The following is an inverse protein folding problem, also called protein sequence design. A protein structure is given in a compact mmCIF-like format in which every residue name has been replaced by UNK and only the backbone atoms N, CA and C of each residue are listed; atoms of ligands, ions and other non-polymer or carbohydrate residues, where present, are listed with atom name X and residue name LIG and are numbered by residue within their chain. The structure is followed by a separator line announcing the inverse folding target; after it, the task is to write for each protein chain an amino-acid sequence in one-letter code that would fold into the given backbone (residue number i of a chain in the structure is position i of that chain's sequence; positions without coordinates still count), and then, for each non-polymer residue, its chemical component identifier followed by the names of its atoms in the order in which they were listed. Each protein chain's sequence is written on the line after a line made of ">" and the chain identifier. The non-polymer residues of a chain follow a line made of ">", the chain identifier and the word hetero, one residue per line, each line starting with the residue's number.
data_IF_812113638271
#
_entry.id   IF_812113638271
#
_cell.length_a   1.000
_cell.length_b   1.000
_cell.length_c   1.000
_cell.angle_alpha   90.00
_cell.angle_beta   90.00
_cell.angle_gamma   90.00
#
_symmetry.space_group_name_H-M   'P 1'
#
loop_
_entity.id
_entity.type
_entity.pdbx_description
1 polymer ?
#
# COMPACT_ATOMS: atom_id res chain seq x y z
N UNK A 1 -63.98 6.35 -15.49
CA UNK A 1 -63.90 6.94 -14.58
C UNK A 1 -62.76 8.30 -14.84
N UNK A 2 -63.02 9.55 -15.29
CA UNK A 2 -62.18 10.55 -15.41
C UNK A 2 -62.42 11.68 -14.62
N UNK A 3 -61.51 12.17 -13.57
CA UNK A 3 -61.91 13.35 -12.85
C UNK A 3 -60.77 13.18 -12.28
N UNK A 4 -60.01 14.52 -11.68
CA UNK A 4 -59.80 15.84 -12.48
C UNK A 4 -58.88 16.80 -11.55
N UNK A 5 -57.80 17.11 -12.12
CA UNK A 5 -56.81 18.05 -11.47
C UNK A 5 -57.33 19.08 -11.38
N UNK A 6 -57.35 20.43 -10.20
CA UNK A 6 -57.65 21.55 -10.39
C UNK A 6 -56.22 21.90 -10.35
N UNK A 7 -55.47 22.67 -11.08
CA UNK A 7 -54.82 23.77 -10.97
C UNK A 7 -54.38 24.80 -9.89
N UNK A 8 -53.47 25.37 -9.86
CA UNK A 8 -52.65 26.73 -9.29
C UNK A 8 -53.38 27.48 -8.76
N UNK A 9 -52.59 28.39 -7.74
CA UNK A 9 -52.44 29.82 -7.44
C UNK A 9 -50.96 30.01 -7.82
N UNK A 10 -50.82 31.22 -8.64
CA UNK A 10 -49.56 31.79 -8.48
C UNK A 10 -49.81 33.05 -7.60
N UNK A 11 -48.16 33.54 -7.56
CA UNK A 11 -48.08 34.82 -6.91
C UNK A 11 -46.84 35.20 -5.92
N UNK A 12 -45.85 35.86 -6.71
CA UNK A 12 -44.84 36.35 -5.47
C UNK A 12 -43.23 36.76 -6.82
N UNK A 13 -43.82 37.38 -7.58
CA UNK A 13 -42.90 38.00 -8.92
C UNK A 13 -41.73 39.50 -7.36
N UNK A 14 -40.69 38.71 -7.25
CA UNK A 14 -39.62 39.63 -6.62
C UNK A 14 -38.01 39.93 -7.18
N UNK A 15 -38.08 40.97 -8.26
CA UNK A 15 -37.30 41.92 -8.33
C UNK A 15 -35.79 41.22 -8.51
N UNK A 16 -34.96 41.13 -9.44
CA UNK A 16 -34.03 41.52 -10.06
C UNK A 16 -32.95 41.79 -9.18
N UNK A 17 -31.82 40.43 -8.92
CA UNK A 17 -30.62 40.90 -8.66
C UNK A 17 -29.67 40.13 -9.54
N UNK A 18 -29.62 41.00 -10.81
CA UNK A 18 -27.82 40.46 -11.83
C UNK A 18 -26.76 40.35 -11.15
N UNK A 19 -26.46 39.06 -10.13
CA UNK A 19 -25.66 38.76 -9.62
C UNK A 19 -24.49 38.27 -11.31
N UNK A 20 -23.86 39.14 -11.73
CA UNK A 20 -22.62 38.95 -12.07
C UNK A 20 -21.48 38.12 -11.78
N UNK A 21 -21.55 36.29 -12.60
CA UNK A 21 -20.33 36.05 -12.10
C UNK A 21 -19.37 36.12 -12.24
N UNK A 22 -18.23 36.11 -11.30
CA UNK A 22 -16.85 36.76 -11.31
C UNK A 22 -16.58 35.66 -11.87
N UNK A 23 -16.18 35.53 -13.14
CA UNK A 23 -15.05 34.71 -14.03
C UNK A 23 -13.40 35.02 -13.36
N UNK A 24 -13.61 33.95 -12.46
CA UNK A 24 -12.00 33.87 -11.54
C UNK A 24 -10.89 32.77 -12.50
N UNK A 25 -10.09 34.08 -13.19
CA UNK A 25 -9.00 33.35 -13.80
C UNK A 25 -8.16 32.75 -13.19
N UNK A 26 -8.07 31.44 -13.04
CA UNK A 26 -6.48 30.44 -12.67
C UNK A 26 -5.84 31.45 -13.05
N UNK A 27 -5.22 32.10 -12.37
CA UNK A 27 -3.61 32.67 -12.07
C UNK A 27 -2.44 31.26 -12.04
N UNK A 28 -2.28 30.91 -13.17
CA UNK A 28 -1.05 29.88 -13.01
C UNK A 28 -0.04 30.49 -12.29
N UNK A 29 -0.05 30.15 -11.04
CA UNK A 29 1.48 30.85 -10.48
C UNK A 29 2.30 30.35 -11.40
N UNK A 30 3.68 31.90 -11.24
CA UNK A 30 4.04 31.31 -12.47
C UNK A 30 5.44 30.53 -11.41
N UNK A 31 5.92 29.77 -11.90
CA UNK A 31 6.65 29.10 -10.83
C UNK A 31 7.86 30.03 -11.44
N UNK A 32 8.62 30.88 -9.70
CA UNK A 32 10.25 31.15 -9.94
C UNK A 32 11.11 30.17 -9.90
N UNK A 33 12.20 31.01 -11.04
CA UNK A 33 13.05 29.77 -11.30
C UNK A 33 14.01 30.30 -10.16
N UNK A 34 14.20 28.76 -9.70
CA UNK A 34 14.99 28.41 -8.47
C UNK A 34 16.56 28.46 -8.69
N UNK A 35 17.72 29.46 -8.60
CA UNK A 35 19.01 29.44 -8.84
C UNK A 35 19.24 28.04 -8.87
N UNK A 36 20.21 27.75 -9.89
CA UNK A 36 20.96 26.52 -10.03
C UNK A 36 22.11 26.81 -9.47
N UNK A 37 22.40 26.42 -8.35
CA UNK A 37 23.62 26.82 -7.53
C UNK A 37 23.47 26.36 -6.38
N UNK A 38 22.68 25.03 -5.86
CA UNK A 38 23.11 24.71 -4.76
C UNK A 38 23.39 22.85 -4.88
N UNK A 39 24.46 22.91 -5.00
CA UNK A 39 25.05 21.03 -5.15
C UNK A 39 24.67 20.52 -3.93
N UNK A 40 24.14 19.32 -3.94
CA UNK A 40 23.80 18.67 -2.24
C UNK A 40 24.89 18.17 -1.81
N UNK A 41 25.38 18.55 -0.46
CA UNK A 41 26.24 17.72 0.35
C UNK A 41 26.42 16.20 0.50
N UNK A 42 27.53 16.11 -0.12
CA UNK A 42 27.73 14.59 -0.08
C UNK A 42 27.31 13.53 1.53
N UNK A 43 26.96 12.76 1.79
CA UNK A 43 26.60 11.93 3.12
C UNK A 43 27.87 11.73 3.12
N UNK A 44 28.26 11.79 4.67
CA UNK A 44 29.50 11.39 5.19
C UNK A 44 29.29 10.36 5.51
N UNK A 45 30.30 8.96 5.24
CA UNK A 45 30.52 7.93 5.38
C UNK A 45 30.48 7.29 6.95
N UNK A 46 29.13 6.16 7.06
CA UNK A 46 28.81 5.09 8.54
C UNK A 46 29.92 5.02 8.84
N UNK A 47 30.43 5.02 10.35
CA UNK A 47 31.12 4.46 11.15
C UNK A 47 30.96 2.69 11.14
N UNK A 48 31.92 2.40 10.63
CA UNK A 48 31.91 0.45 10.53
C UNK A 48 31.94 0.08 11.98
N UNK A 49 30.92 -0.33 12.43
CA UNK A 49 30.97 -1.40 13.39
C UNK A 49 31.96 -2.46 13.91
N UNK A 50 32.79 -2.85 14.75
CA UNK A 50 33.62 -4.09 15.02
C UNK A 50 32.88 -4.64 15.17
N UNK A 51 32.63 -6.03 14.51
CA UNK A 51 32.76 -7.51 14.63
C UNK A 51 33.19 -8.50 15.70
N UNK A 52 32.56 -8.51 16.58
CA UNK A 52 33.15 -9.13 17.92
C UNK A 52 32.66 -10.64 17.27
N UNK A 53 34.00 -11.31 17.15
CA UNK A 53 34.22 -13.11 17.11
C UNK A 53 33.55 -13.68 18.69
N UNK A 54 32.30 -14.16 18.34
CA UNK A 54 32.30 -15.18 19.37
C UNK A 54 32.69 -16.76 18.71
N UNK A 55 33.48 -17.52 19.84
CA UNK A 55 34.19 -18.71 18.67
C UNK A 55 33.43 -19.70 17.98
N UNK A 56 33.67 -20.26 17.15
CA UNK A 56 33.07 -21.48 16.38
C UNK A 56 32.78 -22.71 16.91
N UNK A 57 31.91 -23.25 17.02
CA UNK A 57 31.34 -24.87 16.68
C UNK A 57 31.87 -25.71 15.37
N UNK A 58 32.11 -26.71 15.09
CA UNK A 58 32.23 -27.06 13.57
C UNK A 58 30.97 -27.07 12.97
N UNK A 59 31.49 -26.08 11.86
CA UNK A 59 30.67 -25.58 10.41
C UNK A 59 30.46 -26.84 9.67
N UNK A 60 29.15 -28.09 9.65
CA UNK A 60 28.53 -28.16 8.86
C UNK A 60 28.45 -27.21 7.47
N UNK A 61 29.03 -27.85 6.45
CA UNK A 61 29.33 -26.88 5.02
C UNK A 61 27.69 -26.43 4.90
N UNK A 62 27.52 -25.10 5.18
CA UNK A 62 26.38 -24.55 4.79
C UNK A 62 26.50 -24.67 3.09
N UNK A 63 25.54 -24.53 2.12
CA UNK A 63 25.51 -23.95 1.13
C UNK A 63 25.60 -22.46 1.03
N UNK A 64 26.31 -21.18 0.32
CA UNK A 64 26.47 -20.13 0.25
C UNK A 64 24.79 -19.85 0.17
N UNK A 65 24.33 -18.69 1.17
CA UNK A 65 23.40 -18.06 1.20
C UNK A 65 22.85 -17.50 -0.27
N UNK A 66 21.60 -17.06 -1.14
CA UNK A 66 21.39 -16.71 -2.10
C UNK A 66 21.62 -15.41 -2.07
N UNK A 67 22.18 -14.58 -3.00
CA UNK A 67 22.38 -12.84 -2.34
C UNK A 67 20.55 -12.30 -2.77
N UNK A 68 20.04 -12.91 -3.54
CA UNK A 68 18.37 -12.67 -3.72
C UNK A 68 17.72 -13.88 -3.49
N UNK A 69 16.40 -13.46 -3.35
CA UNK A 69 15.25 -14.81 -3.16
C UNK A 69 15.08 -15.11 -4.81
N UNK A 70 15.14 -14.25 -5.69
CA UNK A 70 15.09 -14.32 -7.43
C UNK A 70 16.53 -15.31 -7.65
N UNK A 71 17.74 -15.63 -7.21
CA UNK A 71 18.86 -16.70 -7.45
C UNK A 71 17.79 -17.75 -6.67
N UNK A 72 17.18 -18.05 -6.18
CA UNK A 72 16.46 -19.47 -5.57
C UNK A 72 15.82 -20.02 -6.35
N UNK A 73 14.89 -19.05 -7.18
CA UNK A 73 13.25 -20.03 -8.29
C UNK A 73 13.95 -19.63 -9.80
N UNK A 74 15.91 -19.72 -9.76
CA UNK A 74 16.33 -19.66 -11.35
C UNK A 74 16.09 -20.70 -12.39
N UNK A 75 15.11 -20.79 -13.16
CA UNK A 75 14.58 -21.58 -14.01
C UNK A 75 12.89 -21.98 -13.32
N UNK A 76 12.83 -21.57 -12.92
CA UNK A 76 11.42 -21.92 -12.12
C UNK A 76 10.08 -20.72 -11.97
N UNK A 77 10.45 -20.07 -12.89
CA UNK A 77 9.88 -18.65 -12.20
C UNK A 77 8.24 -18.50 -12.53
N UNK A 78 7.85 -19.26 -13.39
CA UNK A 78 6.33 -19.80 -14.37
C UNK A 78 6.15 -20.92 -13.44
N UNK A 79 6.32 -21.52 -12.80
CA UNK A 79 6.01 -22.62 -11.72
C UNK A 79 5.10 -21.96 -10.67
N UNK A 80 3.52 -22.80 -10.39
CA UNK A 80 3.00 -22.14 -9.50
C UNK A 80 4.16 -22.12 -8.25
N UNK A 81 3.78 -21.06 -7.24
CA UNK A 81 4.65 -20.91 -6.47
C UNK A 81 4.05 -22.05 -5.29
N UNK A 82 3.03 -22.97 -4.95
CA UNK A 82 3.05 -23.95 -3.97
C UNK A 82 4.17 -24.76 -4.58
N UNK A 83 4.08 -24.93 -5.39
CA UNK A 83 5.71 -26.03 -5.95
C UNK A 83 7.22 -25.49 -5.67
N UNK A 84 7.54 -24.45 -5.66
CA UNK A 84 8.67 -23.58 -5.38
C UNK A 84 8.66 -23.68 -3.54
N UNK A 85 7.38 -23.21 -2.92
CA UNK A 85 7.83 -22.51 -2.14
C UNK A 85 6.67 -23.68 -0.91
N UNK A 86 7.11 -23.40 0.70
CA UNK A 86 6.27 -23.65 1.27
C UNK A 86 5.63 -23.10 1.88
N UNK A 87 4.92 -23.41 2.65
CA UNK A 87 3.57 -22.79 3.48
C UNK A 87 2.85 -21.62 2.63
N UNK A 88 2.50 -21.91 1.24
CA UNK A 88 1.42 -20.69 0.38
C UNK A 88 0.40 -21.34 0.80
N UNK A 89 -0.76 -20.55 1.27
CA UNK A 89 -2.36 -20.55 1.60
C UNK A 89 -3.06 -19.93 0.56
N UNK A 90 -2.92 -18.84 0.80
CA UNK A 90 -3.88 -17.58 -0.20
C UNK A 90 -3.22 -17.40 -1.69
N UNK A 91 -2.16 -17.73 -2.24
CA UNK A 91 -1.72 -16.99 -3.44
C UNK A 91 -1.08 -18.52 -4.18
N UNK A 92 -1.64 -19.47 -4.06
CA UNK A 92 -1.74 -20.47 -5.24
C UNK A 92 -2.00 -20.09 -6.49
N UNK A 93 -1.27 -20.87 -7.21
CA UNK A 93 -1.34 -20.84 -8.28
C UNK A 93 -0.55 -19.88 -9.65
N UNK A 94 -0.41 -18.65 -8.39
CA UNK A 94 0.62 -17.54 -8.91
C UNK A 94 1.59 -18.31 -9.27
N UNK A 95 2.53 -17.59 -10.82
CA UNK A 95 3.59 -18.12 -10.90
C UNK A 95 4.75 -17.54 -9.61
N UNK A 96 5.93 -18.45 -9.53
CA UNK A 96 6.54 -18.27 -8.11
C UNK A 96 7.75 -16.70 -8.53
N UNK A 97 7.63 -16.13 -9.97
CA UNK A 97 8.30 -14.85 -10.09
C UNK A 97 7.32 -13.88 -9.97
N UNK A 98 6.20 -14.28 -9.83
CA UNK A 98 4.96 -12.90 -9.55
C UNK A 98 4.69 -13.41 -8.35
N UNK A 99 5.06 -14.38 -7.50
CA UNK A 99 4.57 -14.70 -6.49
C UNK A 99 5.80 -13.50 -5.59
N UNK A 100 6.96 -13.20 -5.87
CA UNK A 100 8.52 -12.39 -5.40
C UNK A 100 7.68 -11.11 -5.63
N UNK A 101 7.15 -11.04 -7.26
CA UNK A 101 7.28 -9.56 -7.29
C UNK A 101 6.23 -9.24 -6.33
N UNK A 102 5.01 -10.03 -5.63
CA UNK A 102 4.21 -9.02 -4.76
C UNK A 102 4.92 -9.17 -3.43
N UNK A 103 5.59 -9.96 -2.84
CA UNK A 103 6.07 -9.65 -1.77
C UNK A 103 7.37 -8.49 -1.55
N UNK A 104 7.87 -8.31 -2.66
CA UNK A 104 8.65 -6.70 -2.97
C UNK A 104 7.70 -5.44 -2.67
N UNK A 105 5.97 -5.41 -3.71
CA UNK A 105 5.06 -4.66 -3.61
C UNK A 105 4.19 -4.41 -2.29
N UNK A 106 4.54 -6.18 -1.03
CA UNK A 106 4.02 -5.32 0.22
C UNK A 106 5.15 -4.88 0.74
N UNK A 107 6.36 -5.20 0.57
CA UNK A 107 6.87 -4.41 1.50
C UNK A 107 7.15 -3.04 0.92
N UNK A 108 7.55 -2.26 -0.03
CA UNK A 108 7.05 -1.01 -0.28
C UNK A 108 6.13 0.08 0.05
N UNK A 109 4.92 -0.97 -0.36
CA UNK A 109 3.51 -0.30 0.22
C UNK A 109 3.37 -0.18 1.72
N UNK A 110 4.11 -0.71 2.77
CA UNK A 110 4.15 -0.72 3.89
C UNK A 110 5.44 -0.04 4.72
N UNK A 111 6.48 0.35 3.73
CA UNK A 111 7.70 1.03 3.95
C UNK A 111 8.34 0.12 4.88
N UNK A 112 8.81 -1.41 4.78
CA UNK A 112 9.26 -1.92 5.47
C UNK A 112 10.12 -3.23 4.89
N UNK A 113 10.90 -3.62 5.34
CA UNK A 113 11.71 -5.28 5.02
C UNK A 113 10.90 -6.28 4.61
N UNK A 114 11.35 -7.69 4.30
CA UNK A 114 11.21 -8.33 4.00
C UNK A 114 11.22 -9.34 5.42
N UNK A 115 12.12 -8.99 6.28
CA UNK A 115 12.34 -9.46 7.66
C UNK A 115 11.36 -9.41 8.96
N UNK A 116 10.83 -7.98 8.77
CA UNK A 116 9.41 -7.75 9.17
C UNK A 116 7.93 -8.60 9.34
N UNK A 117 7.84 -9.06 8.57
CA UNK A 117 7.09 -10.11 8.24
C UNK A 117 7.22 -11.34 8.01
N UNK A 118 8.94 -12.06 7.93
CA UNK A 118 9.36 -13.33 7.84
C UNK A 118 10.26 -13.45 8.76
N UNK A 119 10.67 -14.74 9.25
CA UNK A 119 12.00 -14.98 9.26
C UNK A 119 12.94 -15.44 8.48
N UNK A 120 14.20 -14.93 8.21
CA UNK A 120 15.07 -14.81 7.10
C UNK A 120 16.10 -16.16 7.11
N UNK A 121 15.69 -17.08 7.90
CA UNK A 121 16.00 -18.56 8.10
C UNK A 121 14.66 -19.34 7.63
N UNK A 122 13.88 -19.24 7.63
CA UNK A 122 12.59 -20.30 7.46
C UNK A 122 11.80 -19.08 6.61
N UNK A 123 11.17 -18.30 5.86
CA UNK A 123 10.79 -18.05 5.25
C UNK A 123 8.75 -18.88 5.33
N UNK A 124 8.76 -20.17 5.20
CA UNK A 124 8.07 -20.70 5.72
C UNK A 124 6.99 -20.30 7.32
N UNK A 125 8.13 -20.33 7.88
CA UNK A 125 7.51 -19.89 9.54
C UNK A 125 6.11 -19.32 9.66
N UNK A 126 5.30 -19.39 10.69
CA UNK A 126 4.20 -18.40 10.93
C UNK A 126 4.15 -17.97 12.31
N UNK A 127 5.73 -17.86 12.80
CA UNK A 127 5.96 -17.81 14.20
C UNK A 127 5.49 -16.30 14.29
N UNK A 128 6.12 -15.12 13.12
CA UNK A 128 5.93 -13.40 13.31
C UNK A 128 3.93 -13.59 13.27
N UNK A 129 3.98 -12.75 14.12
CA UNK A 129 2.12 -12.14 14.09
C UNK A 129 1.98 -11.71 12.95
N UNK A 130 2.77 -10.91 12.63
CA UNK A 130 2.87 -9.78 11.14
C UNK A 130 2.71 -10.78 10.03
N UNK A 131 3.25 -12.09 9.80
CA UNK A 131 2.79 -12.79 8.79
C UNK A 131 1.34 -12.70 8.74
N UNK A 132 0.60 -13.47 9.57
CA UNK A 132 -0.48 -14.27 9.82
C UNK A 132 -1.69 -12.66 9.80
N UNK A 133 -1.11 -11.46 10.35
CA UNK A 133 -1.89 -10.11 9.94
C UNK A 133 -2.08 -9.86 8.36
N UNK A 134 -0.78 -10.09 7.77
CA UNK A 134 -0.74 -9.65 6.32
C UNK A 134 -1.54 -10.68 5.45
N UNK A 135 -1.72 -11.91 6.07
CA UNK A 135 -2.41 -13.26 5.61
C UNK A 135 -4.08 -12.64 5.51
N UNK A 136 -4.32 -11.95 6.34
CA UNK A 136 -5.98 -11.54 6.69
C UNK A 136 -5.82 -10.42 5.79
N UNK A 137 -5.12 -9.67 5.59
CA UNK A 137 -4.79 -8.03 4.88
C UNK A 137 -5.26 -8.62 3.24
N UNK A 138 -4.37 -9.73 2.66
CA UNK A 138 -4.17 -10.51 1.04
C UNK A 138 -5.52 -10.82 1.55
N UNK A 139 -6.56 -11.20 1.91
CA UNK A 139 -7.80 -11.74 1.99
C UNK A 139 -8.94 -10.54 1.92
N UNK A 140 -8.81 -9.30 2.83
CA UNK A 140 -9.48 -8.35 2.51
C UNK A 140 -9.75 -7.69 1.47
N UNK A 141 -8.21 -7.29 1.40
CA UNK A 141 -7.59 -6.74 -0.26
C UNK A 141 -8.61 -7.56 -1.31
N UNK A 142 -8.13 -8.51 -1.04
CA UNK A 142 -9.40 -9.53 -2.87
C UNK A 142 -10.78 -9.18 -2.54
N UNK A 143 -10.92 -9.60 -1.41
CA UNK A 143 -12.35 -9.46 -1.33
C UNK A 143 -13.06 -8.12 -1.57
N UNK A 144 -12.66 -7.11 -1.01
CA UNK A 144 -12.57 -5.48 -1.15
C UNK A 144 -13.09 -5.26 -3.01
N UNK A 145 -11.80 -6.06 -3.64
CA UNK A 145 -11.76 -5.50 -5.20
C UNK A 145 -12.75 -6.39 -6.00
N UNK A 146 -13.10 -7.74 -5.38
CA UNK A 146 -13.68 -8.86 -6.07
C UNK A 146 -15.06 -8.41 -5.86
N UNK A 147 -15.72 -7.98 -5.01
CA UNK A 147 -16.76 -7.95 -4.22
C UNK A 147 -17.80 -6.56 -4.64
N UNK A 148 -16.73 -4.96 -4.54
CA UNK A 148 -17.42 -4.11 -4.31
C UNK A 148 -16.32 -3.23 -5.60
N UNK A 149 -15.22 -2.94 -5.79
CA UNK A 149 -14.85 -2.40 -6.94
C UNK A 149 -15.55 -3.01 -8.16
N UNK A 150 -15.15 -4.17 -8.96
CA UNK A 150 -15.29 -4.90 -10.04
C UNK A 150 -16.45 -4.38 -9.88
N UNK A 151 -17.47 -4.51 -9.08
CA UNK A 151 -19.48 -4.55 -9.40
C UNK A 151 -19.24 -2.72 -9.65
N UNK A 152 -18.48 -1.69 -8.56
CA UNK A 152 -19.16 -0.62 -8.79
C UNK A 152 -19.46 0.55 -10.20
N UNK A 153 -20.64 0.80 -10.57
CA UNK A 153 -20.93 1.01 -11.19
C UNK A 153 -20.29 2.86 -11.36
N UNK A 154 -19.78 3.30 -12.31
CA UNK A 154 -19.16 4.75 -12.69
C UNK A 154 -17.78 4.44 -11.89
N UNK A 155 -17.43 3.38 -11.85
CA UNK A 155 -15.65 3.47 -11.36
C UNK A 155 -14.68 3.54 -12.54
N UNK A 156 -13.92 3.81 -12.48
CA UNK A 156 -12.38 3.70 -13.73
C UNK A 156 -12.40 2.33 -13.85
N UNK A 157 -12.14 1.52 -14.54
CA UNK A 157 -12.39 0.44 -14.94
C UNK A 157 -10.99 -0.58 -14.46
N UNK A 158 -9.90 0.38 -14.51
CA UNK A 158 -8.52 -0.24 -13.44
C UNK A 158 -8.59 0.29 -12.01
N UNK A 159 -9.27 1.01 -11.72
CA UNK A 159 -9.84 1.01 -10.35
C UNK A 159 -9.29 -0.29 -9.24
N UNK A 160 -8.18 -0.28 -8.31
CA UNK A 160 -7.93 -1.52 -7.71
C UNK A 160 -7.67 -0.66 -5.97
N UNK A 161 -8.30 -1.24 -5.11
CA UNK A 161 -7.93 -1.19 -3.41
C UNK A 161 -6.49 -1.90 -3.49
N UNK A 162 -5.27 -1.24 -3.35
CA UNK A 162 -3.95 -1.96 -3.05
C UNK A 162 -3.59 -1.56 -1.71
N UNK A 163 -2.50 -2.39 -1.06
CA UNK A 163 -2.26 -2.29 0.46
C UNK A 163 -1.50 -0.67 0.70
N UNK A 164 -1.35 0.07 -0.63
CA UNK A 164 -0.59 1.06 -0.62
C UNK A 164 -1.97 2.41 -0.61
N UNK A 165 -2.56 2.24 -0.65
CA UNK A 165 -4.14 2.87 -0.78
C UNK A 165 -4.71 2.69 0.78
N UNK A 166 -4.29 2.43 1.72
CA UNK A 166 -4.36 2.60 3.18
C UNK A 166 -2.98 2.79 4.02
N UNK A 167 -1.70 2.25 3.50
CA UNK A 167 -1.00 2.31 4.30
C UNK A 167 0.40 3.38 3.82
N UNK A 168 0.17 4.12 2.58
CA UNK A 168 0.50 4.74 1.98
C UNK A 168 2.39 4.85 2.42
N UNK A 169 2.95 3.41 2.38
CA UNK A 169 4.48 3.41 2.92
C UNK A 169 4.62 3.92 4.26
N UNK A 170 3.42 3.10 5.22
CA UNK A 170 4.05 3.05 6.58
C UNK A 170 3.08 1.59 7.04
N UNK A 171 3.99 0.92 7.72
CA UNK A 171 3.39 -0.12 8.38
C UNK A 171 2.44 0.15 9.77
N UNK A 172 1.86 1.19 9.88
CA UNK A 172 0.60 1.24 10.36
C UNK A 172 -0.40 2.71 9.69
N UNK A 173 -1.30 2.24 9.21
CA UNK A 173 -2.15 2.99 8.42
C UNK A 173 -2.58 4.22 9.29
N UNK A 174 -2.64 5.78 8.65
CA UNK A 174 -3.40 7.08 9.89
C UNK A 174 -4.75 6.71 9.82
N UNK A 175 -5.16 6.04 11.40
CA UNK A 175 -6.29 5.98 11.61
C UNK A 175 -7.19 7.07 11.67
N UNK A 176 -7.43 7.93 12.71
CA UNK A 176 -8.03 8.90 12.71
C UNK A 176 -7.25 10.08 12.46
N UNK A 177 -7.86 11.53 12.58
CA UNK A 177 -7.30 12.51 12.42
C UNK A 177 -6.39 12.64 13.68
N UNK A 178 -5.10 13.51 14.02
CA UNK A 178 -4.30 13.32 15.32
C UNK A 178 -5.39 14.49 16.15
N UNK A 179 -6.17 15.15 15.92
CA UNK A 179 -6.87 15.98 16.71
C UNK A 179 -7.92 15.23 17.68
N UNK A 180 -8.69 14.26 17.07
CA UNK A 180 -9.63 13.63 17.63
C UNK A 180 -8.89 12.24 18.14
N UNK A 181 -7.41 11.99 17.31
CA UNK A 181 -6.99 10.70 18.49
C UNK A 181 -6.71 11.84 20.45
N UNK A 182 -6.35 12.92 20.53
CA UNK A 182 -6.32 13.92 21.54
C UNK A 182 -7.15 13.75 22.32
N UNK A 183 -8.39 14.15 21.71
CA UNK A 183 -9.79 14.06 22.82
C UNK A 183 -9.87 12.64 23.23
N UNK A 184 -9.61 11.88 22.56
CA UNK A 184 -10.27 10.19 23.00
C UNK A 184 -9.16 9.88 24.03
N UNK A 185 -8.05 10.08 24.22
CA UNK A 185 -7.13 9.79 24.85
C UNK A 185 -7.51 10.94 26.64
N UNK A 186 -8.14 11.80 26.29
CA UNK A 186 -8.26 12.74 27.37
C UNK A 186 -9.68 12.56 27.95
N UNK A 187 -10.65 11.60 27.53
CA UNK A 187 -11.72 11.17 27.60
C UNK A 187 -11.83 9.89 28.66
N UNK A 188 -10.55 8.97 28.54
CA UNK A 188 -10.25 8.03 29.37
C UNK A 188 -9.55 7.73 30.70
#
# INVERSE_FOLDING_TARGET
>A
MRVLFPKLMAGGLLLAGLALPALSTPQHGQARPIPATATPPTPDPMPSHPTGQAAAAPEAQQAPRPNSMRDVIKGHENEPAEKVFKNIQLLKGVPAGRFLDAMDGFANALGTKCRECHDTENFASDDKDEKKVARGMIQMTKGINEQYIKTMPSLDRDAYVSCYTCHHGKTHPAGRPEEEKKEQQERR
#
